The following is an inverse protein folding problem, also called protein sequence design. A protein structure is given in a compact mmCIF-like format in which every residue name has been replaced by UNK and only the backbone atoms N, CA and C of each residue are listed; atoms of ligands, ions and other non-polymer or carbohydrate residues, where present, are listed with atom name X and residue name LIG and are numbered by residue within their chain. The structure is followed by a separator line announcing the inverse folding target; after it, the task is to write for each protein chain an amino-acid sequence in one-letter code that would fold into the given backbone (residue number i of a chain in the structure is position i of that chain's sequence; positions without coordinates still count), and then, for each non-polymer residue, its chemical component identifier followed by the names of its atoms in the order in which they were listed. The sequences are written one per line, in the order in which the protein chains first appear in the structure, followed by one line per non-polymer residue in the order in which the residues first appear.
data_IF_055876566257
#
_entry.id   IF_055876566257
#
_cell.length_a   1.000
_cell.length_b   1.000
_cell.length_c   1.000
_cell.angle_alpha   90.00
_cell.angle_beta   90.00
_cell.angle_gamma   90.00
#
_symmetry.space_group_name_H-M   'P 1'
#
loop_
_entity.id
_entity.type
_entity.pdbx_description
1 polymer ?
#
# COMPACT_ATOMS: atom_id res chain seq x y z
N UNK A 1 -16.49 -5.53 5.74
CA UNK A 1 -15.65 -5.21 4.62
C UNK A 1 -14.65 -3.95 4.96
N UNK A 2 -14.01 -4.11 5.26
CA UNK A 2 -12.49 -2.64 4.97
C UNK A 2 -12.61 -1.92 3.97
N UNK A 3 -13.60 -0.67 3.71
CA UNK A 3 -13.01 0.13 2.10
C UNK A 3 -11.59 0.71 2.65
N UNK A 4 -10.22 -0.11 2.02
CA UNK A 4 -9.52 0.80 1.65
C UNK A 4 -9.38 2.03 0.71
N UNK A 5 -9.20 2.98 1.30
CA UNK A 5 -8.92 4.18 0.31
C UNK A 5 -8.34 4.04 -0.87
N UNK A 6 -8.69 4.04 -2.13
CA UNK A 6 -8.07 3.52 -3.19
C UNK A 6 -7.08 4.76 -3.55
N UNK A 7 -5.50 4.70 -3.54
CA UNK A 7 -4.65 5.67 -4.22
C UNK A 7 -4.42 4.80 -5.12
N UNK A 8 -3.93 6.30 -6.24
CA UNK A 8 -3.75 6.41 -7.78
C UNK A 8 -2.06 6.91 -8.38
N UNK A 9 -1.94 6.91 -9.48
CA UNK A 9 -0.89 7.76 -9.71
C UNK A 9 -1.13 8.39 -9.13
N UNK A 10 -1.99 9.63 -9.56
CA UNK A 10 -1.88 10.80 -9.57
C UNK A 10 -1.95 11.48 -8.15
N UNK A 11 -2.38 10.85 -7.02
CA UNK A 11 -2.32 11.32 -5.72
C UNK A 11 -1.10 10.36 -5.44
N UNK A 12 -0.11 9.53 -5.95
CA UNK A 12 1.17 9.19 -5.45
C UNK A 12 2.21 9.91 -5.83
N UNK A 13 2.07 10.62 -7.05
CA UNK A 13 3.05 11.29 -7.48
C UNK A 13 3.44 12.99 -6.67
N UNK A 14 2.26 13.36 -6.19
CA UNK A 14 2.21 14.40 -5.52
C UNK A 14 2.89 14.92 -4.03
N UNK A 15 2.95 13.41 -3.38
CA UNK A 15 3.85 12.92 -2.24
C UNK A 15 3.74 11.62 -2.20
N UNK A 16 5.24 11.13 -2.70
CA UNK A 16 5.11 10.06 -2.66
C UNK A 16 5.97 9.23 -0.89
N UNK A 17 6.43 10.18 -0.64
CA UNK A 17 7.20 9.91 0.85
C UNK A 17 5.79 9.95 2.10
N UNK A 18 4.61 10.28 1.60
CA UNK A 18 3.59 10.20 2.32
C UNK A 18 3.22 8.75 2.78
N UNK A 19 3.80 7.83 1.50
CA UNK A 19 3.36 6.30 1.46
C UNK A 19 4.00 5.60 1.53
N UNK A 20 3.84 4.23 1.85
CA UNK A 20 4.63 3.51 1.98
C UNK A 20 3.93 1.79 1.63
N UNK A 21 5.17 0.62 1.47
CA UNK A 21 4.46 -0.96 1.09
C UNK A 21 4.54 -1.74 2.30
N UNK A 22 3.75 -1.95 3.13
CA UNK A 22 4.25 -2.56 4.61
C UNK A 22 3.59 -4.16 4.49
N UNK A 23 3.90 -5.18 5.22
CA UNK A 23 3.56 -6.23 5.42
C UNK A 23 1.70 -5.97 5.55
N UNK A 24 1.10 -6.98 5.39
CA UNK A 24 -0.02 -7.08 5.28
C UNK A 24 -0.05 -7.94 6.95
N UNK A 25 1.16 -8.83 7.67
CA UNK A 25 0.88 -8.91 8.79
C UNK A 25 1.57 -7.92 9.76
N UNK A 26 1.17 -6.79 9.49
CA UNK A 26 1.63 -5.55 10.60
C UNK A 26 0.11 -5.18 11.02
N UNK A 27 0.34 -5.08 12.28
CA UNK A 27 -0.62 -5.23 13.35
C UNK A 27 -1.45 -4.01 12.99
N UNK A 28 -3.07 -4.08 12.67
CA UNK A 28 -4.01 -3.97 12.47
C UNK A 28 -4.22 -3.54 10.72
N UNK A 29 -3.41 -4.34 10.41
CA UNK A 29 -3.56 -4.59 9.39
C UNK A 29 -4.87 -5.59 8.34
N UNK A 30 -5.61 -5.05 7.32
CA UNK A 30 -7.05 -5.43 7.01
C UNK A 30 -6.73 -7.06 6.31
N UNK A 31 -7.31 -7.88 6.75
CA UNK A 31 -7.44 -9.19 6.17
C UNK A 31 -8.27 -9.10 4.40
N UNK A 32 -7.91 -9.61 3.65
CA UNK A 32 -8.57 -9.63 2.39
C UNK A 32 -9.52 -10.48 2.30
N UNK A 33 -10.88 -9.99 1.70
CA UNK A 33 -12.32 -10.82 1.15
C UNK A 33 -12.28 -12.55 1.37
N UNK A 34 -11.29 -13.08 1.10
CA UNK A 34 -10.92 -14.70 1.66
C UNK A 34 -10.48 -14.71 3.16
N UNK A 35 -10.37 -14.08 3.89
CA UNK A 35 -10.31 -14.32 4.90
C UNK A 35 -8.78 -14.16 5.38
N UNK A 36 -7.67 -14.50 4.53
CA UNK A 36 -6.24 -14.34 4.35
C UNK A 36 -5.28 -13.13 4.64
N UNK A 37 -4.47 -12.76 5.23
CA UNK A 37 -3.05 -11.45 5.19
C UNK A 37 -2.85 -11.22 3.75
N UNK A 38 -3.31 -9.80 3.42
CA UNK A 38 -2.72 -9.98 2.38
C UNK A 38 -0.94 -10.03 2.27
N UNK A 39 0.31 -10.36 0.96
CA UNK A 39 1.16 -10.14 1.84
C UNK A 39 1.87 -8.76 1.51
N UNK A 40 1.41 -7.47 0.84
CA UNK A 40 1.66 -6.40 1.30
C UNK A 40 0.44 -5.11 1.01
N UNK A 41 0.67 -4.22 1.91
CA UNK A 41 -0.94 -3.28 2.31
C UNK A 41 0.02 -1.72 1.85
N UNK A 42 -0.49 -0.93 1.11
CA UNK A 42 0.03 0.21 1.06
C UNK A 42 -0.35 0.56 2.44
N UNK A 43 0.30 1.84 3.67
CA UNK A 43 0.12 2.79 4.39
C UNK A 43 0.33 4.21 4.19
N UNK A 44 -0.85 4.91 4.55
CA UNK A 44 -0.58 6.36 4.62
C UNK A 44 -0.01 6.90 5.82
N UNK A 45 1.27 7.29 5.97
CA UNK A 45 1.99 8.34 7.08
C UNK A 45 1.37 9.33 7.71
N UNK A 46 0.45 10.08 6.37
CA UNK A 46 -0.24 11.24 7.29
C UNK A 46 -1.45 11.24 7.71
N UNK A 47 -2.19 10.34 6.98
CA UNK A 47 -3.44 9.98 7.64
C UNK A 47 -3.34 8.39 9.16
N UNK A 48 -2.22 7.86 9.12
CA UNK A 48 -1.85 7.15 9.84
C UNK A 48 -3.12 5.43 9.33
N UNK A 49 -3.45 5.36 8.09
CA UNK A 49 -4.26 4.07 7.85
C UNK A 49 -3.92 3.27 6.93
N UNK A 50 -4.11 2.25 6.67
CA UNK A 50 -4.24 1.63 5.07
C UNK A 50 -4.74 1.76 4.21
N UNK A 51 -3.83 1.62 3.37
CA UNK A 51 -4.80 1.83 1.95
C UNK A 51 -4.79 1.09 0.58
N UNK A 52 -5.61 1.45 -0.26
CA UNK A 52 -5.10 0.23 -1.54
C UNK A 52 -4.55 0.74 -2.77
N UNK A 53 -3.56 0.56 -3.03
CA UNK A 53 -2.88 0.84 -4.04
C UNK A 53 -2.73 0.47 -5.43
N UNK A 54 -3.22 1.28 -6.74
CA UNK A 54 -3.52 0.56 -8.01
C UNK A 54 -2.73 -0.01 -8.24
N UNK A 55 -2.24 -0.71 -9.08
CA UNK A 55 -1.13 -1.15 -9.64
C UNK A 55 -0.40 -0.83 -10.59
N UNK A 56 -0.19 0.62 -10.82
CA UNK A 56 0.33 1.48 -11.37
C UNK A 56 1.66 1.85 -10.14
N UNK A 57 0.87 2.14 -9.04
CA UNK A 57 1.65 2.95 -7.77
C UNK A 57 2.15 1.70 -6.71
N UNK A 58 1.59 0.50 -6.68
CA UNK A 58 2.78 -0.77 -6.76
C UNK A 58 3.71 -1.43 -7.11
N UNK A 59 3.22 -1.70 -8.53
CA UNK A 59 4.79 -1.24 -9.26
C UNK A 59 6.06 -0.87 -9.33
N UNK A 60 5.80 1.14 -8.80
CA UNK A 60 6.43 2.03 -8.15
C UNK A 60 7.29 1.30 -7.47
N UNK A 61 7.02 0.52 -6.33
CA UNK A 61 7.40 0.08 -5.04
C UNK A 61 8.04 -1.02 -5.12
N UNK A 62 7.69 -1.78 -5.97
CA UNK A 62 8.03 -3.04 -6.53
C UNK A 62 9.48 -3.21 -7.24
N UNK A 63 9.56 -2.44 -8.03
CA UNK A 63 10.81 -2.06 -9.02
C UNK A 63 11.76 -0.95 -7.86
N UNK A 64 11.38 -0.39 -7.58
CA UNK A 64 12.45 -0.03 -6.68
C UNK A 64 13.22 -1.03 -5.53
N UNK A 65 12.42 -1.80 -4.81
CA UNK A 65 12.93 -3.21 -4.14
C UNK A 65 13.42 -3.96 -5.05
N UNK A 66 13.05 -4.08 -6.33
CA UNK A 66 13.97 -4.86 -7.68
C UNK A 66 15.23 -4.48 -7.70
N UNK A 67 15.63 -2.66 -7.72
CA UNK A 67 16.99 -2.49 -8.15
C UNK A 67 18.12 -2.13 -7.35
N UNK A 68 17.25 -2.97 -6.06
CA UNK A 68 18.46 -2.85 -5.07
C UNK A 68 19.36 -3.78 -4.59
N UNK A 69 19.29 -5.02 -5.59
CA UNK A 69 19.80 -5.98 -6.11
C UNK A 69 21.46 -5.92 -6.65
#
# INVERSE_FOLDING_TARGET
MSHLVKIDKEQFVKDQSRYSLVKGTTEGAPICPYGNHYKWVGYDHETKTFVRFTKSVFLNFVNEVKNEY
#
